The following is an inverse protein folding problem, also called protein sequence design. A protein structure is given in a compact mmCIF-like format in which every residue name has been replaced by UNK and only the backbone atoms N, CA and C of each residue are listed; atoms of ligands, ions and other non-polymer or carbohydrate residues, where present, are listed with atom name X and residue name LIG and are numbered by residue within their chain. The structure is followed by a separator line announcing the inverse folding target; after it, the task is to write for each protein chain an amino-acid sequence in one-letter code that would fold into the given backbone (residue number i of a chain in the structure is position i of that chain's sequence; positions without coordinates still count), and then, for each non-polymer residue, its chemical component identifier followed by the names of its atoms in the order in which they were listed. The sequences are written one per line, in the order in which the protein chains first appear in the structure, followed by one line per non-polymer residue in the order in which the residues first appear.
data_IF_937417111614
#
_entry.id   IF_937417111614
#
_cell.length_a   1.000
_cell.length_b   1.000
_cell.length_c   1.000
_cell.angle_alpha   90.00
_cell.angle_beta   90.00
_cell.angle_gamma   90.00
#
_symmetry.space_group_name_H-M   'P 1'
#
loop_
_entity.id
_entity.type
_entity.pdbx_description
1 polymer ?
#
# COMPACT_ATOMS: atom_id res chain seq x y z
N UNK A 1 -37.82 -3.62 -16.59
CA UNK A 1 -37.89 -5.01 -17.76
C UNK A 1 -38.12 -6.11 -16.81
N UNK A 2 -39.13 -5.99 -15.73
CA UNK A 2 -39.75 -6.58 -14.74
C UNK A 2 -41.46 -6.87 -15.16
N UNK A 3 -41.92 -7.23 -15.86
CA UNK A 3 -43.05 -6.97 -16.31
C UNK A 3 -43.55 -8.52 -16.40
N UNK A 4 -43.27 -9.29 -16.00
CA UNK A 4 -43.95 -10.38 -16.46
C UNK A 4 -44.87 -11.39 -14.93
N UNK A 5 -46.01 -10.90 -14.91
CA UNK A 5 -46.95 -10.66 -13.81
C UNK A 5 -47.22 -12.28 -13.15
N UNK A 6 -46.89 -13.30 -14.20
CA UNK A 6 -46.64 -14.73 -13.07
C UNK A 6 -45.84 -15.43 -13.06
N UNK A 7 -44.72 -14.28 -12.60
CA UNK A 7 -43.29 -15.48 -12.55
C UNK A 7 -42.79 -14.75 -10.96
N UNK A 8 -43.19 -15.59 -10.00
CA UNK A 8 -42.23 -15.33 -8.73
C UNK A 8 -40.80 -15.10 -8.61
N UNK A 9 -40.64 -13.89 -8.73
CA UNK A 9 -38.88 -13.62 -8.72
C UNK A 9 -37.77 -14.16 -7.07
N UNK A 10 -38.40 -14.33 -6.61
CA UNK A 10 -38.06 -15.10 -5.18
C UNK A 10 -38.99 -15.10 -3.86
N UNK A 11 -38.70 -16.79 -3.84
CA UNK A 11 -38.95 -16.87 -2.11
C UNK A 11 -38.60 -16.45 -0.76
N UNK A 12 -38.38 -15.65 0.09
CA UNK A 12 -37.55 -16.10 1.20
C UNK A 12 -38.04 -16.54 2.26
N UNK A 13 -37.63 -17.87 2.59
CA UNK A 13 -37.96 -19.40 3.61
C UNK A 13 -37.02 -18.69 4.95
N UNK A 14 -38.00 -18.58 6.06
CA UNK A 14 -37.18 -18.03 7.37
C UNK A 14 -37.55 -19.18 8.17
N UNK A 15 -36.01 -20.17 8.38
CA UNK A 15 -36.32 -21.52 9.31
C UNK A 15 -36.05 -21.02 10.69
N UNK A 16 -37.03 -21.80 11.65
CA UNK A 16 -37.06 -21.76 12.76
C UNK A 16 -35.53 -22.28 13.57
N UNK A 17 -35.18 -23.16 12.48
CA UNK A 17 -33.42 -23.67 13.48
C UNK A 17 -32.20 -22.97 11.97
N UNK A 18 -31.72 -22.28 12.31
CA UNK A 18 -30.75 -22.62 11.21
C UNK A 18 -29.82 -23.27 11.14
N UNK A 19 -29.94 -24.39 11.96
CA UNK A 19 -29.00 -25.65 11.71
C UNK A 19 -29.22 -26.65 10.89
N UNK A 20 -30.72 -26.11 10.18
CA UNK A 20 -31.09 -27.17 9.28
C UNK A 20 -31.29 -26.50 7.67
N UNK A 21 -30.55 -25.31 7.75
CA UNK A 21 -30.03 -25.05 6.36
C UNK A 21 -29.87 -25.62 5.30
N UNK A 22 -28.84 -26.81 5.53
CA UNK A 22 -28.40 -27.43 4.47
C UNK A 22 -29.20 -28.37 4.25
N UNK A 23 -29.95 -28.95 4.91
CA UNK A 23 -31.02 -29.62 4.84
C UNK A 23 -31.83 -29.65 3.94
N UNK A 24 -32.65 -28.10 4.73
CA UNK A 24 -33.63 -28.10 3.54
C UNK A 24 -33.17 -27.48 2.08
N UNK A 25 -32.30 -26.64 2.03
CA UNK A 25 -31.33 -26.06 0.58
C UNK A 25 -31.18 -27.48 -0.38
N UNK A 26 -30.71 -28.43 0.10
CA UNK A 26 -30.89 -29.80 -0.38
C UNK A 26 -31.67 -30.32 -0.76
N UNK A 27 -33.11 -30.15 -0.26
CA UNK A 27 -34.03 -30.91 -0.55
C UNK A 27 -35.10 -29.69 -1.67
N UNK A 28 -34.96 -28.60 -1.90
CA UNK A 28 -34.96 -27.11 -2.62
C UNK A 28 -34.37 -27.07 -3.79
N UNK A 29 -33.28 -27.42 -3.75
CA UNK A 29 -32.48 -27.54 -4.94
C UNK A 29 -32.74 -28.72 -5.89
N UNK A 30 -33.57 -29.20 -5.45
CA UNK A 30 -34.21 -30.76 -6.12
C UNK A 30 -35.40 -30.12 -7.18
N UNK A 31 -35.89 -29.03 -6.78
CA UNK A 31 -37.01 -28.74 -7.69
C UNK A 31 -36.47 -27.78 -8.48
N UNK A 32 -36.62 -28.66 -9.78
CA UNK A 32 -36.49 -27.74 -11.51
C UNK A 32 -36.95 -26.18 -11.48
N UNK A 33 -35.66 -26.02 -11.75
CA UNK A 33 -35.78 -24.42 -11.89
C UNK A 33 -35.56 -23.33 -10.61
N UNK A 34 -35.31 -23.88 -9.23
CA UNK A 34 -35.01 -23.47 -8.29
C UNK A 34 -33.53 -23.38 -7.83
N UNK A 35 -33.20 -21.83 -7.60
CA UNK A 35 -31.72 -22.13 -7.19
C UNK A 35 -31.77 -21.22 -5.27
N UNK A 36 -31.44 -22.09 -5.19
CA UNK A 36 -31.41 -22.45 -3.28
C UNK A 36 -30.25 -21.57 -3.21
N UNK A 37 -30.46 -20.15 -2.57
CA UNK A 37 -29.07 -19.19 -1.77
C UNK A 37 -29.25 -19.47 -0.08
N UNK A 38 -28.64 -19.72 0.38
CA UNK A 38 -28.70 -19.72 1.58
C UNK A 38 -27.94 -18.69 2.21
N UNK A 39 -28.00 -18.25 3.48
CA UNK A 39 -27.78 -17.05 4.18
C UNK A 39 -26.04 -17.68 4.31
N UNK A 40 -25.11 -18.65 4.57
CA UNK A 40 -24.42 -18.92 4.34
C UNK A 40 -23.79 -18.65 3.42
N UNK A 41 -23.86 -19.40 2.75
CA UNK A 41 -23.35 -18.89 1.15
C UNK A 41 -23.26 -17.65 0.92
N UNK A 42 -24.33 -16.53 1.04
CA UNK A 42 -24.07 -15.48 0.85
C UNK A 42 -23.16 -14.73 1.74
N UNK A 43 -22.97 -15.01 2.71
CA UNK A 43 -21.84 -14.42 3.96
C UNK A 43 -20.76 -14.82 3.43
N UNK A 44 -20.84 -16.72 3.49
CA UNK A 44 -19.45 -16.97 2.89
C UNK A 44 -18.86 -16.38 1.58
N UNK A 45 -19.31 -16.27 0.72
CA UNK A 45 -19.38 -15.28 -0.61
C UNK A 45 -18.76 -14.42 -0.32
N UNK A 46 -19.57 -13.15 0.18
CA UNK A 46 -19.04 -11.83 1.20
C UNK A 46 -17.63 -11.85 1.40
N UNK A 47 -17.48 -12.57 2.41
CA UNK A 47 -16.11 -12.89 2.93
C UNK A 47 -15.40 -12.74 1.88
N UNK A 48 -15.51 -14.34 1.05
CA UNK A 48 -14.58 -14.43 0.19
C UNK A 48 -14.36 -13.10 -0.85
N UNK A 49 -15.06 -12.61 -1.62
CA UNK A 49 -14.90 -11.56 -2.61
C UNK A 49 -13.93 -10.28 -1.42
N UNK A 50 -14.52 -9.83 -0.33
CA UNK A 50 -13.56 -8.82 0.64
C UNK A 50 -12.30 -9.75 0.86
N UNK A 51 -11.72 -10.79 0.87
CA UNK A 51 -11.04 -11.23 1.22
C UNK A 51 -9.81 -10.98 -0.23
N UNK A 52 -10.65 -11.41 -1.31
CA UNK A 52 -9.64 -11.17 -2.59
C UNK A 52 -9.90 -10.08 -3.16
N UNK A 53 -10.88 -8.67 -2.92
CA UNK A 53 -10.60 -7.24 -3.22
C UNK A 53 -9.33 -7.11 -1.82
N UNK A 54 -9.03 -7.41 -0.21
CA UNK A 54 -8.37 -6.87 0.05
C UNK A 54 -6.79 -7.81 -0.21
N UNK A 55 -6.81 -9.14 -0.80
CA UNK A 55 -5.05 -9.44 -1.28
C UNK A 55 -5.01 -8.45 -2.59
N UNK A 56 -5.66 -8.10 -3.70
CA UNK A 56 -5.41 -7.66 -4.37
C UNK A 56 -4.95 -6.07 -4.07
N UNK A 57 -5.27 -5.46 -3.27
CA UNK A 57 -5.13 -4.16 -2.60
C UNK A 57 -3.96 -4.42 -2.10
N UNK A 58 -3.38 -5.60 -1.00
CA UNK A 58 -2.14 -5.84 -0.82
C UNK A 58 -1.44 -6.10 -1.91
N UNK A 59 -1.18 -6.55 -2.98
CA UNK A 59 -0.73 -6.56 -4.35
C UNK A 59 -0.38 -5.68 -5.09
N UNK A 60 -1.38 -4.65 -5.07
CA UNK A 60 -0.90 -3.57 -5.51
C UNK A 60 0.29 -2.84 -4.86
N UNK A 61 -0.23 -2.64 -3.19
CA UNK A 61 0.53 -1.81 -2.33
C UNK A 61 1.97 -2.35 -2.44
N UNK A 62 1.99 -3.88 -2.43
CA UNK A 62 3.38 -4.25 -2.33
C UNK A 62 4.22 -3.33 -3.90
N UNK A 63 3.79 -3.82 -4.82
CA UNK A 63 4.00 -2.88 -6.11
C UNK A 63 4.71 -2.15 -6.31
N UNK A 64 3.80 -0.98 -5.38
CA UNK A 64 3.75 0.46 -5.26
C UNK A 64 5.40 0.53 -4.19
N UNK A 65 5.54 0.15 -3.25
CA UNK A 65 6.33 -0.12 -2.45
C UNK A 65 8.10 -0.49 -3.31
N UNK A 66 7.91 -1.48 -3.93
CA UNK A 66 8.94 -1.57 -5.16
C UNK A 66 9.53 -0.57 -5.66
N UNK A 67 8.91 -0.03 -6.71
CA UNK A 67 8.76 0.78 -7.40
C UNK A 67 9.05 1.94 -6.86
N UNK A 68 8.63 2.30 -5.42
CA UNK A 68 9.31 3.23 -4.83
C UNK A 68 10.60 3.34 -4.06
N UNK A 69 10.72 1.92 -3.57
CA UNK A 69 12.26 1.76 -3.45
C UNK A 69 12.98 1.71 -4.24
N UNK A 70 13.09 1.25 -5.98
CA UNK A 70 13.65 1.76 -6.93
C UNK A 70 13.72 3.09 -7.12
N UNK A 71 13.00 4.01 -7.26
CA UNK A 71 12.61 5.27 -7.10
C UNK A 71 13.91 6.39 -6.69
N UNK A 72 14.22 6.01 -5.29
CA UNK A 72 14.95 6.47 -4.05
C UNK A 72 16.02 6.19 -4.56
N UNK A 73 16.41 4.59 -4.29
CA UNK A 73 17.75 3.86 -5.02
C UNK A 73 18.60 4.97 -6.18
N UNK A 74 17.63 5.03 -7.38
CA UNK A 74 17.93 5.35 -8.63
C UNK A 74 18.37 7.45 -8.93
N UNK A 75 17.33 8.34 -8.01
CA UNK A 75 17.74 8.87 -7.33
C UNK A 75 18.84 9.72 -6.81
N UNK A 76 18.89 8.58 -5.97
CA UNK A 76 20.71 8.41 -4.93
C UNK A 76 21.61 8.00 -5.33
N UNK A 77 21.96 7.66 -6.27
CA UNK A 77 22.77 6.76 -6.92
C UNK A 77 23.13 8.14 -8.11
N UNK A 78 21.98 8.35 -8.88
CA UNK A 78 22.23 9.86 -9.84
C UNK A 78 22.90 11.24 -8.81
N UNK A 79 22.39 11.44 -7.70
CA UNK A 79 23.04 12.44 -6.57
C UNK A 79 24.60 11.79 -6.13
N UNK A 80 24.84 10.70 -6.07
CA UNK A 80 26.02 10.50 -5.52
C UNK A 80 26.73 10.49 -7.32
N UNK A 81 26.54 10.21 -8.03
CA UNK A 81 27.38 10.00 -9.74
C UNK A 81 27.15 11.61 -9.85
N UNK A 82 26.37 12.91 -10.02
CA UNK A 82 26.92 14.46 -10.24
C UNK A 82 27.78 14.70 -9.00
N UNK A 83 28.13 14.17 -7.57
CA UNK A 83 28.68 14.93 -6.67
C UNK A 83 29.87 13.86 -6.40
N UNK A 84 30.51 13.16 -7.35
CA UNK A 84 31.67 12.02 -7.32
C UNK A 84 32.82 12.58 -7.17
N UNK A 85 33.17 14.24 -7.71
CA UNK A 85 34.23 14.77 -7.77
C UNK A 85 34.32 15.12 -6.48
N UNK A 86 33.19 15.77 -5.90
CA UNK A 86 33.15 16.60 -4.45
C UNK A 86 33.57 15.10 -3.46
N UNK A 87 32.94 14.03 -3.57
CA UNK A 87 33.15 13.11 -2.91
C UNK A 87 34.90 12.63 -2.90
N UNK A 88 35.34 12.49 -4.36
CA UNK A 88 36.48 12.73 -4.42
C UNK A 88 37.96 13.09 -3.49
N UNK A 89 36.90 14.84 -3.73
CA UNK A 89 38.05 15.54 -3.22
C UNK A 89 38.36 15.54 -2.22
N UNK A 90 36.94 14.96 -1.05
CA UNK A 90 37.27 14.83 0.70
C UNK A 90 38.03 13.56 0.88
N UNK A 91 37.78 12.49 0.18
CA UNK A 91 38.52 11.59 0.26
C UNK A 91 39.70 11.64 -0.16
N UNK A 92 40.78 12.65 -0.70
CA UNK A 92 41.72 13.34 -1.00
C UNK A 92 42.26 13.91 0.20
N UNK A 93 41.49 14.98 0.94
CA UNK A 93 41.55 15.12 2.28
C UNK A 93 41.72 14.39 3.30
N UNK A 94 41.38 13.29 3.56
CA UNK A 94 41.20 12.62 4.65
C UNK A 94 40.22 11.90 5.30
N UNK A 95 38.85 12.48 4.48
CA UNK A 95 37.85 11.73 4.78
C UNK A 95 37.99 10.06 4.62
N UNK A 96 36.98 9.64 5.82
CA UNK A 96 36.85 8.35 5.69
C UNK A 96 36.12 7.61 5.11
N UNK A 97 36.03 6.39 4.63
CA UNK A 97 35.07 5.36 4.00
C UNK A 97 33.61 5.97 4.71
N UNK A 98 33.60 5.48 6.12
CA UNK A 98 32.44 5.30 6.95
C UNK A 98 32.27 6.83 7.06
N UNK A 99 32.94 7.98 7.13
CA UNK A 99 32.39 8.97 7.02
C UNK A 99 31.54 9.51 5.72
N UNK A 100 32.14 8.89 4.51
CA UNK A 100 31.02 9.12 3.20
C UNK A 100 30.00 8.32 3.21
N UNK A 101 29.99 7.31 3.97
CA UNK A 101 28.91 6.44 3.86
C UNK A 101 27.81 6.76 5.08
N UNK A 102 28.19 7.54 6.14
CA UNK A 102 27.38 8.16 6.81
C UNK A 102 26.51 9.31 6.46
N UNK A 103 27.39 9.92 5.56
CA UNK A 103 26.82 11.58 5.35
C UNK A 103 26.08 11.57 3.98
N UNK A 104 26.04 9.74 2.68
CA UNK A 104 25.03 9.68 1.85
C UNK A 104 23.91 9.12 2.61
N UNK A 105 23.92 8.15 3.39
CA UNK A 105 23.13 7.18 4.52
C UNK A 105 22.21 8.92 5.38
N UNK A 106 22.93 9.23 5.91
CA UNK A 106 21.91 10.04 6.53
C UNK A 106 21.21 10.92 5.68
N UNK A 107 21.74 12.08 4.41
CA UNK A 107 20.76 12.55 3.72
C UNK A 107 19.60 12.08 3.04
N UNK A 108 20.13 10.54 3.14
CA UNK A 108 18.71 9.51 2.05
C UNK A 108 17.95 9.21 3.32
N UNK A 109 18.22 9.29 4.57
CA UNK A 109 17.37 8.85 5.69
C UNK A 109 15.96 10.55 6.00
N UNK A 110 16.95 11.72 5.81
CA UNK A 110 16.69 12.96 6.18
C UNK A 110 15.26 13.30 4.47
N UNK A 111 15.79 12.79 3.47
CA UNK A 111 15.05 13.21 2.64
C UNK A 111 13.79 12.09 2.48
N UNK A 112 14.01 11.04 3.35
CA UNK A 112 12.90 10.06 3.39
C UNK A 112 11.82 10.12 4.05
N UNK A 113 12.43 10.82 5.18
CA UNK A 113 11.70 11.51 6.36
C UNK A 113 10.62 12.63 5.96
N UNK A 114 11.69 13.52 5.59
CA UNK A 114 10.07 14.53 4.90
C UNK A 114 9.84 13.74 3.87
N UNK A 115 10.14 13.22 2.83
CA UNK A 115 8.93 12.66 2.27
C UNK A 115 7.86 11.95 2.59
N UNK A 116 8.09 11.21 3.60
CA UNK A 116 7.05 10.56 4.26
C UNK A 116 6.27 11.23 5.04
N UNK A 117 6.65 12.43 5.72
CA UNK A 117 5.99 13.53 6.27
C UNK A 117 4.98 13.94 5.17
N UNK A 118 5.65 14.73 3.90
CA UNK A 118 4.59 15.29 3.08
C UNK A 118 3.68 14.19 2.71
N UNK A 119 4.28 12.66 1.88
CA UNK A 119 3.27 12.10 1.42
C UNK A 119 2.42 12.05 2.90
N UNK A 120 2.29 11.60 3.66
CA UNK A 120 1.39 11.38 4.77
C UNK A 120 0.42 12.37 5.24
N UNK A 121 0.63 14.04 5.15
CA UNK A 121 -0.08 15.04 4.64
C UNK A 121 -1.19 15.08 4.05
N UNK A 122 -0.64 14.50 2.24
CA UNK A 122 -1.08 14.80 1.21
C UNK A 122 -2.19 13.12 1.29
N UNK A 123 -1.92 12.34 1.88
CA UNK A 123 -2.98 11.38 1.39
C UNK A 123 -3.50 11.05 2.84
N UNK A 124 -3.42 12.75 4.10
CA UNK A 124 -4.81 12.89 5.27
C UNK A 124 -5.59 13.92 4.31
N UNK A 125 -4.99 14.35 3.34
CA UNK A 125 -5.98 15.77 2.90
C UNK A 125 -6.19 14.87 1.74
N UNK A 126 -5.79 13.89 1.03
CA UNK A 126 -6.33 13.27 -0.38
C UNK A 126 -7.88 12.35 0.68
N UNK A 127 -7.59 11.99 1.70
CA UNK A 127 -8.26 10.89 2.20
C UNK A 127 -10.05 11.51 2.46
N UNK A 128 -9.33 13.02 3.33
CA UNK A 128 -10.62 13.74 3.59
C UNK A 128 -11.61 14.15 2.26
N UNK A 129 -10.44 14.81 1.25
CA UNK A 129 -11.44 15.19 0.08
C UNK A 129 -12.41 13.62 -1.15
N UNK A 130 -11.64 13.01 -0.81
CA UNK A 130 -12.19 11.15 -1.03
C UNK A 130 -13.38 10.96 -0.31
N UNK A 131 -13.69 11.26 1.15
CA UNK A 131 -15.06 11.25 1.71
C UNK A 131 -15.80 11.87 1.48
N UNK A 132 -15.40 13.56 1.36
CA UNK A 132 -16.06 14.23 1.07
C UNK A 132 -17.12 14.09 -0.31
N UNK A 133 -16.47 13.58 -1.15
CA UNK A 133 -17.06 13.05 -2.58
C UNK A 133 -18.05 11.93 -2.50
N UNK A 134 -17.74 11.25 -1.70
CA UNK A 134 -17.90 10.02 -1.27
C UNK A 134 -19.65 10.02 -0.76
N UNK A 135 -19.57 11.02 0.39
CA UNK A 135 -20.71 11.19 1.21
C UNK A 135 -21.81 12.11 0.42
N UNK A 136 -21.73 13.02 -0.66
CA UNK A 136 -22.18 13.74 -1.71
C UNK A 136 -22.65 12.90 -2.68
N UNK A 137 -22.26 11.57 -3.07
CA UNK A 137 -22.53 10.59 -3.95
C UNK A 137 -23.15 9.12 -3.41
N UNK A 138 -23.28 9.04 -2.51
CA UNK A 138 -23.60 8.09 -1.33
C UNK A 138 -24.30 8.34 -0.28
N UNK A 139 -25.84 8.66 -0.19
CA UNK A 139 -26.50 9.43 0.66
C UNK A 139 -26.42 7.92 1.85
N UNK A 140 -26.51 6.96 1.56
CA UNK A 140 -26.38 5.52 2.79
C UNK A 140 -24.77 5.26 3.07
N UNK A 141 -23.82 6.05 2.74
CA UNK A 141 -22.41 6.09 2.86
C UNK A 141 -22.60 5.99 4.49
N UNK A 142 -21.73 5.09 5.83
CA UNK A 142 -21.56 5.29 6.64
C UNK A 142 -21.53 6.78 7.86
N UNK A 143 -22.10 7.02 8.59
CA UNK A 143 -21.75 8.24 8.94
C UNK A 143 -20.47 8.29 10.09
N UNK A 144 -20.08 7.89 10.19
CA UNK A 144 -18.29 7.20 10.68
C UNK A 144 -17.33 7.66 9.28
N UNK A 145 -16.16 8.33 9.96
CA UNK A 145 -14.95 8.19 9.13
C UNK A 145 -14.64 7.24 8.48
N UNK A 146 -14.69 7.24 7.45
CA UNK A 146 -14.54 6.25 6.13
C UNK A 146 -12.64 6.16 6.60
N UNK A 147 -12.03 7.04 6.86
CA UNK A 147 -10.62 6.67 7.46
C UNK A 147 -10.49 7.38 8.95
N UNK A 148 -10.24 5.87 9.74
CA UNK A 148 -9.72 6.03 10.78
C UNK A 148 -8.43 5.85 10.98
N UNK A 149 -7.64 7.18 10.96
CA UNK A 149 -6.08 7.22 11.52
C UNK A 149 -6.10 7.14 13.02
N UNK A 150 -5.53 5.88 13.54
CA UNK A 150 -5.13 5.81 14.97
C UNK A 150 -3.62 6.33 15.04
N UNK A 151 -3.32 7.22 15.60
CA UNK A 151 -1.97 7.81 15.82
C UNK A 151 -0.89 6.73 16.10
N UNK A 152 -1.42 5.13 16.04
CA UNK A 152 -0.38 4.35 15.92
C UNK A 152 0.31 4.17 14.74
N UNK A 153 -1.28 4.27 13.95
CA UNK A 153 -1.00 3.65 12.50
C UNK A 153 0.40 4.60 11.39
N UNK A 154 0.16 5.95 12.37
CA UNK A 154 1.12 6.73 11.41
C UNK A 154 3.06 6.70 12.25
N UNK A 155 3.07 6.31 13.09
CA UNK A 155 4.21 5.84 14.01
C UNK A 155 4.82 4.61 12.80
N UNK A 156 3.91 3.44 12.81
CA UNK A 156 4.20 2.29 11.90
C UNK A 156 4.18 2.84 10.13
N UNK A 157 3.41 3.68 9.72
CA UNK A 157 3.66 4.36 8.71
C UNK A 157 5.52 4.63 8.00
N UNK A 158 5.48 5.73 9.26
CA UNK A 158 6.87 6.02 9.25
C UNK A 158 8.05 5.39 9.63
N UNK A 159 7.63 4.35 10.65
CA UNK A 159 9.21 3.46 10.91
C UNK A 159 8.96 2.61 9.54
N UNK A 160 7.95 2.11 8.68
CA UNK A 160 8.21 1.46 7.49
C UNK A 160 9.24 2.21 6.45
N UNK A 161 8.22 3.64 6.48
CA UNK A 161 8.87 4.29 5.02
C UNK A 161 10.65 4.90 5.53
N UNK A 162 11.08 4.52 7.08
CA UNK A 162 11.99 4.71 7.56
C UNK A 162 12.85 3.36 7.06
N UNK A 163 12.95 2.06 7.31
CA UNK A 163 12.94 0.62 6.86
C UNK A 163 13.48 1.16 5.32
N UNK A 164 12.07 1.38 4.50
CA UNK A 164 12.37 1.54 2.84
C UNK A 164 13.59 2.34 3.22
N UNK A 165 14.03 3.08 3.34
CA UNK A 165 15.15 4.47 2.89
C UNK A 165 16.49 3.67 3.57
N UNK A 166 16.50 2.79 5.01
CA UNK A 166 17.24 2.35 5.35
C UNK A 166 17.96 1.03 3.93
N UNK A 167 17.13 0.00 4.01
CA UNK A 167 17.62 -0.66 2.34
C UNK A 167 17.86 -0.21 1.25
N UNK A 168 17.38 0.99 0.81
CA UNK A 168 17.23 1.45 -0.56
C UNK A 168 18.67 2.51 -0.92
N UNK A 169 18.54 2.96 0.36
CA UNK A 169 20.00 4.28 0.64
C UNK A 169 21.55 3.34 1.35
N UNK A 170 20.96 2.07 1.28
CA UNK A 170 22.54 1.18 1.55
C UNK A 170 23.53 1.34 0.56
N UNK A 171 22.70 0.86 -0.43
CA UNK A 171 23.48 0.43 -1.67
C UNK A 171 24.43 1.37 -2.18
N UNK A 172 23.62 2.77 -2.44
CA UNK A 172 24.52 3.71 -3.02
C UNK A 172 25.49 4.56 -1.96
N UNK A 173 24.87 4.71 -0.73
CA UNK A 173 25.86 4.97 0.09
C UNK A 173 27.42 4.42 0.31
N UNK A 174 26.98 2.76 0.13
CA UNK A 174 27.99 2.08 0.00
C UNK A 174 28.88 2.03 -1.14
N UNK A 175 28.67 2.78 -2.72
CA UNK A 175 29.06 2.69 -3.41
C UNK A 175 29.60 3.96 -3.36
N UNK A 176 29.31 5.33 -2.65
CA UNK A 176 30.08 6.23 -2.86
C UNK A 176 30.94 6.11 -1.78
N UNK A 177 31.13 5.72 -0.87
CA UNK A 177 32.37 5.14 0.24
C UNK A 177 33.43 4.78 -0.49
N UNK A 178 33.16 3.49 -1.64
CA UNK A 178 34.23 3.19 -2.17
C UNK A 178 34.53 3.54 -3.29
N UNK A 179 34.47 4.89 -4.07
CA UNK A 179 34.88 5.42 -5.26
C UNK A 179 36.24 5.80 -4.68
N UNK A 180 37.17 5.64 -5.88
CA UNK A 180 38.40 6.02 -5.57
C UNK A 180 38.69 7.63 -5.83
N UNK A 181 39.52 8.24 -5.12
CA UNK A 181 39.84 9.24 -5.52
C UNK A 181 40.67 9.63 -6.92
N UNK A 182 41.69 8.58 -7.28
CA UNK A 182 42.32 8.76 -8.72
C UNK A 182 40.91 8.79 -9.73
N UNK A 183 40.18 8.10 -9.93
CA UNK A 183 39.05 7.87 -11.13
C UNK A 183 38.19 8.87 -10.77
N UNK A 184 38.13 9.84 -9.48
CA UNK A 184 36.63 10.48 -9.70
C UNK A 184 37.60 12.11 -10.13
N UNK A 185 38.90 11.85 -10.25
CA UNK A 185 39.49 13.42 -10.06
C UNK A 185 40.33 13.26 -12.09
N UNK A 186 40.08 12.38 -12.51
CA UNK A 186 40.13 11.94 -14.07
C UNK A 186 39.05 11.54 -15.08
N UNK A 187 37.77 11.93 -14.55
CA UNK A 187 36.33 12.03 -15.03
C UNK A 187 36.68 13.26 -15.63
N UNK A 188 37.21 13.52 -16.80
CA UNK A 188 36.75 15.12 -17.81
C UNK A 188 35.74 14.24 -18.59
#
# INVERSE_FOLDING_TARGET
MFDQPDKLTGISIRLKNPDDAPVVASRLGKIKGAEVITMGELLGTMMTLMGSAKSLLLSIVLIIIIISALGVLNTVLMSVFERTREIGVMRATGASQAHIFGLVWLETLMLSLLGGIGGLGLALVGARALESVVKRFLPLAPKGSVVALEPGSFLLIMAFVLGIAVVAGFYPALRAARAKPIEALRSE
#
